data_IF_890278331743
#
_entry.id   IF_890278331743
#
_cell.length_a   1.000
_cell.length_b   1.000
_cell.length_c   1.000
_cell.angle_alpha   90.00
_cell.angle_beta   90.00
_cell.angle_gamma   90.00
#
_symmetry.space_group_name_H-M   'P 1'
#
loop_
_entity.id
_entity.type
_entity.pdbx_description
1 polymer ?
#
# COMPACT_ATOMS: atom_id res chain seq x y z
N UNK A 1 16.29 35.38 -3.31
CA UNK A 1 16.07 34.69 -2.14
C UNK A 1 15.30 33.55 -1.79
N UNK A 2 15.47 32.40 -1.61
CA UNK A 2 15.43 31.44 -1.88
C UNK A 2 13.73 31.18 -1.02
N UNK A 3 13.11 30.93 -1.66
CA UNK A 3 11.57 30.61 -1.10
C UNK A 3 11.56 29.28 -1.27
N UNK A 4 11.92 29.24 0.44
CA UNK A 4 11.63 27.80 0.71
C UNK A 4 10.35 27.09 0.63
N UNK A 5 9.72 25.89 -0.32
CA UNK A 5 8.61 25.84 -0.35
C UNK A 5 8.25 25.44 0.83
N UNK A 6 6.85 25.57 1.45
CA UNK A 6 6.45 24.96 2.56
C UNK A 6 6.25 23.46 3.38
N UNK A 7 6.47 22.93 4.37
CA UNK A 7 6.97 21.53 4.12
C UNK A 7 5.39 21.11 4.00
N UNK A 8 5.41 19.96 3.58
CA UNK A 8 3.89 19.24 3.97
C UNK A 8 3.79 18.67 4.98
N UNK A 9 4.49 18.48 6.16
CA UNK A 9 4.16 17.84 7.51
C UNK A 9 5.29 18.47 8.43
N UNK A 10 4.78 18.94 9.58
CA UNK A 10 5.67 19.78 10.49
C UNK A 10 5.04 19.42 12.22
N UNK A 11 5.84 18.53 13.00
CA UNK A 11 5.75 18.00 14.07
C UNK A 11 6.61 19.28 15.09
N UNK A 12 6.05 19.72 16.14
CA UNK A 12 7.24 20.37 16.95
C UNK A 12 6.85 19.57 18.34
N UNK A 13 7.80 19.14 18.99
CA UNK A 13 7.55 18.13 20.27
C UNK A 13 6.26 17.66 20.54
N UNK A 14 5.58 17.01 19.89
CA UNK A 14 4.89 16.12 19.71
C UNK A 14 4.81 14.78 20.78
N UNK A 15 4.29 14.59 21.79
CA UNK A 15 4.07 13.80 23.07
C UNK A 15 2.90 12.93 22.65
N UNK A 16 2.39 12.09 23.08
CA UNK A 16 0.99 11.09 22.88
C UNK A 16 1.71 10.09 24.04
N UNK A 17 0.63 10.59 25.16
CA UNK A 17 0.19 9.37 26.05
C UNK A 17 -0.59 8.94 26.17
N UNK A 18 -0.89 7.56 26.91
CA UNK A 18 -1.84 6.35 26.74
C UNK A 18 -1.63 5.91 28.25
N UNK A 19 -2.75 5.11 29.25
CA UNK A 19 -2.97 5.05 30.29
C UNK A 19 -3.23 6.10 31.20
N UNK A 20 -3.73 5.88 32.51
CA UNK A 20 -3.97 6.48 33.35
C UNK A 20 -3.26 6.38 34.96
N UNK A 21 -2.94 7.37 35.68
CA UNK A 21 -2.06 7.15 37.28
C UNK A 21 -0.97 6.60 36.75
N UNK A 22 -0.76 5.58 38.00
CA UNK A 22 0.58 4.74 37.78
C UNK A 22 0.98 4.23 36.34
N UNK A 23 -0.25 4.04 35.53
CA UNK A 23 0.00 3.33 34.21
C UNK A 23 0.16 4.13 32.92
N UNK A 24 0.42 5.63 33.34
CA UNK A 24 0.72 6.47 32.42
C UNK A 24 2.41 5.74 31.68
N UNK A 25 2.15 5.73 29.99
CA UNK A 25 3.34 5.99 29.91
C UNK A 25 3.26 6.87 28.45
N UNK A 26 4.68 7.01 27.59
CA UNK A 26 4.77 7.75 26.71
C UNK A 26 4.66 7.33 25.13
N UNK A 27 3.66 6.90 24.49
CA UNK A 27 4.19 6.31 23.11
C UNK A 27 4.84 7.15 21.84
N UNK A 28 5.03 8.53 22.26
CA UNK A 28 5.87 9.82 21.64
C UNK A 28 6.43 10.28 22.85
N UNK A 29 7.43 10.66 22.78
CA UNK A 29 8.24 11.46 23.61
C UNK A 29 8.61 12.74 23.30
N UNK A 30 8.20 13.60 23.02
CA UNK A 30 9.21 15.27 22.12
C UNK A 30 8.99 15.23 20.79
N UNK A 31 8.73 14.46 19.62
CA UNK A 31 8.59 14.02 18.82
C UNK A 31 8.55 15.37 17.47
N UNK A 32 10.12 15.63 16.70
CA UNK A 32 10.12 16.92 16.11
C UNK A 32 10.31 16.23 14.92
N UNK A 33 9.59 16.52 13.90
CA UNK A 33 9.57 15.64 12.03
C UNK A 33 8.86 16.90 11.19
N UNK A 34 9.91 16.98 10.27
CA UNK A 34 9.77 17.96 9.31
C UNK A 34 9.26 17.37 7.95
N UNK A 35 8.61 17.00 7.07
CA UNK A 35 8.65 16.22 5.72
C UNK A 35 8.08 17.55 5.10
N UNK A 36 8.49 17.14 3.78
CA UNK A 36 8.43 18.32 2.49
C UNK A 36 7.77 17.40 1.07
N UNK A 37 7.15 18.17 0.40
CA UNK A 37 6.28 17.99 -0.61
C UNK A 37 6.80 16.79 -1.55
N UNK A 38 6.59 15.99 -1.75
CA UNK A 38 7.07 14.99 -2.61
C UNK A 38 8.29 14.10 -2.32
N UNK A 39 8.23 13.94 -1.07
CA UNK A 39 9.12 13.31 0.00
C UNK A 39 8.56 11.50 -0.08
N UNK A 40 9.44 10.40 -0.01
CA UNK A 40 9.03 9.14 -0.02
C UNK A 40 9.78 8.90 1.50
N UNK A 41 9.77 9.25 2.64
CA UNK A 41 10.17 8.48 3.60
C UNK A 41 9.42 6.99 4.23
N UNK A 42 10.47 5.92 4.73
CA UNK A 42 10.67 4.90 5.36
C UNK A 42 11.05 5.38 7.33
N UNK A 43 9.80 4.78 8.00
CA UNK A 43 9.75 4.58 9.41
C UNK A 43 10.00 3.87 10.20
N UNK A 44 11.37 3.10 10.51
CA UNK A 44 11.87 2.38 10.89
C UNK A 44 12.04 2.26 12.81
N UNK A 45 11.85 0.97 13.06
CA UNK A 45 12.00 0.66 14.72
C UNK A 45 11.57 -0.51 15.47
N UNK A 46 12.61 -0.77 16.56
CA UNK A 46 11.53 -2.05 16.92
C UNK A 46 10.19 -2.23 17.39
N UNK A 47 9.43 -3.16 17.40
CA UNK A 47 7.69 -3.39 18.14
C UNK A 47 7.49 -2.04 18.84
N UNK A 48 6.33 -1.48 19.26
CA UNK A 48 6.17 -0.84 20.05
C UNK A 48 7.04 0.15 20.69
N UNK A 49 8.11 0.70 19.82
CA UNK A 49 8.47 1.97 19.63
C UNK A 49 7.60 3.62 19.15
N UNK A 50 6.72 3.09 19.24
CA UNK A 50 5.74 4.17 18.47
C UNK A 50 5.21 4.36 17.18
N UNK A 51 5.89 3.48 15.90
CA UNK A 51 5.99 4.21 14.49
C UNK A 51 4.16 4.20 14.47
N UNK A 52 3.33 3.34 14.88
CA UNK A 52 1.89 3.41 14.13
C UNK A 52 1.00 4.50 14.90
N UNK A 53 1.34 4.88 16.37
CA UNK A 53 1.10 5.73 17.27
C UNK A 53 1.36 7.15 16.22
N UNK A 54 2.64 7.12 15.98
CA UNK A 54 3.26 8.32 15.40
C UNK A 54 2.50 8.62 13.75
N UNK A 55 2.33 7.16 12.78
CA UNK A 55 1.60 7.48 11.95
C UNK A 55 -0.20 7.67 12.21
N UNK A 56 -1.01 7.15 12.80
CA UNK A 56 -2.25 7.74 13.37
C UNK A 56 -1.83 9.52 13.58
N UNK A 57 -1.25 9.54 14.50
CA UNK A 57 -1.21 11.33 14.70
C UNK A 57 -0.90 11.70 13.28
N UNK A 58 0.19 11.89 12.44
CA UNK A 58 0.23 12.40 10.98
C UNK A 58 -1.20 12.33 10.17
N UNK A 59 -1.62 10.82 10.44
CA UNK A 59 -3.05 10.87 9.93
C UNK A 59 -3.83 11.06 10.50
N UNK A 60 -4.27 11.91 11.51
CA UNK A 60 -5.15 12.98 11.86
C UNK A 60 -6.20 11.70 12.40
N UNK A 61 -6.11 10.28 12.31
CA UNK A 61 -7.20 9.28 13.36
C UNK A 61 -6.59 9.39 14.68
N UNK A 62 -5.83 10.07 14.94
CA UNK A 62 -5.23 10.47 16.92
C UNK A 62 -4.64 12.05 16.67
N UNK A 63 -5.08 12.39 18.08
CA UNK A 63 -4.55 13.65 18.17
C UNK A 63 -3.26 13.14 19.26
N UNK A 64 -2.08 14.53 19.78
CA UNK A 64 -1.21 14.68 20.13
C UNK A 64 -1.65 14.71 21.76
N UNK A 65 -1.76 14.36 22.17
CA UNK A 65 -1.17 14.74 24.01
C UNK A 65 -0.45 16.45 24.38
N UNK A 66 0.38 17.20 23.93
CA UNK A 66 1.20 18.06 23.69
C UNK A 66 1.94 18.25 22.02
N UNK A 67 2.19 19.15 21.89
CA UNK A 67 3.19 19.60 20.71
C UNK A 67 2.55 19.84 20.04
N UNK A 68 2.94 20.42 18.57
CA UNK A 68 2.02 21.41 17.48
C UNK A 68 2.32 20.36 16.17
N UNK A 69 0.96 20.30 15.47
CA UNK A 69 1.26 19.41 14.27
C UNK A 69 0.65 20.53 13.26
N UNK A 70 1.51 20.65 12.55
CA UNK A 70 0.84 21.37 11.08
C UNK A 70 1.17 20.60 9.67
N UNK A 71 -0.15 21.12 8.98
CA UNK A 71 -0.53 20.56 7.55
C UNK A 71 -0.65 21.37 6.56
N UNK A 72 0.36 21.12 5.83
CA UNK A 72 0.65 22.71 4.67
C UNK A 72 -0.03 24.06 5.27
N UNK A 73 1.48 24.09 6.13
CA UNK A 73 1.22 25.19 6.86
C UNK A 73 0.43 25.51 8.06
N UNK A 74 -0.52 24.76 7.92
CA UNK A 74 -2.09 25.31 8.92
C UNK A 74 -1.65 24.50 10.41
N UNK A 75 -2.48 24.85 11.40
CA UNK A 75 -1.98 24.28 12.31
C UNK A 75 -3.59 23.18 12.05
N UNK A 76 -3.49 21.96 12.84
CA UNK A 76 -4.72 21.08 13.11
C UNK A 76 -4.64 20.84 14.30
N UNK A 77 -4.09 21.80 15.19
CA UNK A 77 -4.61 20.54 16.89
C UNK A 77 -5.99 21.38 17.48
N UNK A 78 -5.91 22.70 16.84
CA UNK A 78 -7.43 22.70 17.57
C UNK A 78 -8.99 22.02 16.41
N UNK A 79 -8.21 21.61 15.88
CA UNK A 79 -9.80 20.76 15.03
C UNK A 79 -10.83 20.01 15.25
N UNK A 80 -11.87 20.08 15.46
CA UNK A 80 -12.88 19.52 15.88
C UNK A 80 -13.20 18.12 15.26
N UNK A 81 -13.20 16.90 15.85
CA UNK A 81 -13.68 16.00 15.12
C UNK A 81 -14.07 15.88 13.55
N UNK A 82 -15.15 16.38 13.12
CA UNK A 82 -15.78 16.96 11.98
C UNK A 82 -14.83 17.48 10.73
N UNK A 83 -13.84 18.55 10.95
CA UNK A 83 -12.75 19.33 10.69
C UNK A 83 -12.09 18.15 10.33
N UNK A 84 -11.33 17.31 11.19
CA UNK A 84 -10.39 16.83 11.19
C UNK A 84 -10.60 15.37 10.05
N UNK A 85 -11.84 15.00 10.10
CA UNK A 85 -13.15 13.72 9.06
C UNK A 85 -12.85 14.38 7.70
N UNK A 86 -12.87 15.61 7.75
CA UNK A 86 -12.84 16.26 6.26
C UNK A 86 -11.33 16.67 5.82
N UNK A 87 -10.28 17.09 6.26
CA UNK A 87 -9.14 17.08 6.31
C UNK A 87 -7.96 15.93 5.98
N UNK A 88 -8.40 15.09 6.47
CA UNK A 88 -8.27 13.57 6.21
C UNK A 88 -8.58 13.33 5.18
N UNK A 89 -9.92 12.86 4.71
CA UNK A 89 -10.67 12.86 3.69
C UNK A 89 -10.06 13.54 1.90
N UNK A 90 -9.74 14.56 2.73
CA UNK A 90 -9.52 15.68 1.19
C UNK A 90 -8.03 15.20 0.83
N UNK A 91 -6.87 14.89 1.85
CA UNK A 91 -5.64 14.89 1.68
C UNK A 91 -4.79 13.77 2.22
N UNK A 92 -5.17 13.07 2.95
CA UNK A 92 -4.52 11.69 3.46
C UNK A 92 -5.54 10.44 2.50
N UNK A 93 -4.30 9.95 1.76
CA UNK A 93 -5.18 8.42 1.83
C UNK A 93 -4.37 7.11 2.73
N UNK A 94 -4.96 6.23 3.56
CA UNK A 94 -3.97 4.96 3.78
C UNK A 94 -3.98 3.75 3.65
N UNK A 95 -2.98 3.11 3.16
CA UNK A 95 -2.72 1.34 3.26
C UNK A 95 -2.44 1.00 4.68
N UNK A 96 -3.00 0.13 4.79
CA UNK A 96 -2.93 -0.75 5.91
C UNK A 96 -2.63 -1.94 5.92
N UNK A 97 -1.46 -2.93 6.87
CA UNK A 97 -1.23 -4.24 6.68
C UNK A 97 -2.12 -5.16 6.66
N UNK A 98 -3.16 -5.21 7.27
CA UNK A 98 -4.55 -5.70 6.84
C UNK A 98 -5.55 -5.52 6.30
N UNK A 99 -5.10 -4.70 5.13
CA UNK A 99 -5.98 -4.30 3.74
C UNK A 99 -6.80 -3.69 4.35
N UNK A 100 -7.53 -3.90 5.32
CA UNK A 100 -9.10 -3.13 6.06
C UNK A 100 -10.27 -2.62 5.03
N UNK A 101 -9.91 -3.57 4.20
CA UNK A 101 -11.41 -3.80 3.49
C UNK A 101 -13.17 -4.13 4.19
N UNK A 102 -13.83 -3.65 3.62
CA UNK A 102 -15.41 -4.27 4.27
C UNK A 102 -15.97 -5.20 3.55
N UNK A 103 -15.47 -6.53 3.97
CA UNK A 103 -15.67 -8.01 3.46
C UNK A 103 -16.77 -7.87 2.53
N UNK A 104 -17.95 -7.14 3.12
CA UNK A 104 -19.69 -7.46 2.24
C UNK A 104 -19.57 -6.42 1.48
N UNK A 105 -18.84 -6.00 1.19
CA UNK A 105 -18.93 -4.67 -0.21
C UNK A 105 -18.25 -5.24 -1.35
N UNK A 106 -18.34 -5.02 -2.64
CA UNK A 106 -18.06 -5.22 -3.49
C UNK A 106 -16.21 -4.87 -3.99
N UNK A 107 -15.63 -5.27 -4.40
CA UNK A 107 -14.17 -4.20 -4.75
C UNK A 107 -14.28 -3.10 -5.73
N UNK A 108 -15.36 -2.31 -6.13
CA UNK A 108 -15.69 -1.67 -6.71
C UNK A 108 -16.66 -0.75 -5.21
N UNK A 109 -17.28 -1.05 -4.38
CA UNK A 109 -17.75 -0.12 -3.70
C UNK A 109 -16.76 0.09 -2.39
N UNK A 110 -15.87 -0.63 -2.34
CA UNK A 110 -14.30 -0.66 -1.60
C UNK A 110 -14.06 0.49 -1.35
N UNK A 111 -13.46 0.85 -2.77
CA UNK A 111 -12.79 1.76 -3.73
C UNK A 111 -13.28 3.63 -3.74
N UNK A 112 -14.90 2.98 -3.99
CA UNK A 112 -16.36 4.06 -3.79
C UNK A 112 -16.07 4.71 -2.61
N UNK A 113 -15.87 4.20 -1.57
CA UNK A 113 -16.81 4.48 0.11
C UNK A 113 -15.87 5.76 0.38
N UNK A 114 -14.84 6.05 -0.23
CA UNK A 114 -14.29 7.15 0.51
C UNK A 114 -14.87 8.74 -0.18
N UNK A 115 -15.50 8.40 -1.30
CA UNK A 115 -16.08 9.03 -1.94
C UNK A 115 -17.61 9.08 -1.72
N UNK A 116 -18.01 8.42 -0.77
CA UNK A 116 -19.31 9.01 -0.10
C UNK A 116 -19.33 9.62 1.02
N UNK A 117 -18.09 9.96 1.27
CA UNK A 117 -17.99 10.88 2.53
C UNK A 117 -17.94 12.35 2.13
N UNK A 118 -17.04 12.73 0.94
CA UNK A 118 -16.73 13.86 0.08
C UNK A 118 -18.18 14.26 -0.48
N UNK A 119 -19.57 13.26 -0.35
CA UNK A 119 -20.47 14.21 -0.60
C UNK A 119 -21.12 13.44 -2.03
N UNK A 120 -20.23 12.72 -3.06
CA UNK A 120 -20.16 12.48 -4.26
C UNK A 120 -21.24 11.35 -4.75
N UNK A 121 -22.34 12.01 -5.79
CA UNK A 121 -23.29 10.83 -6.16
C UNK A 121 -22.82 9.54 -6.55
N UNK A 122 -23.81 8.84 -6.69
CA UNK A 122 -23.14 7.27 -6.57
C UNK A 122 -22.76 6.96 -7.78
N UNK A 123 -23.47 7.75 -9.05
CA UNK A 123 -22.75 7.32 -10.77
C UNK A 123 -21.55 7.46 -10.61
N UNK A 124 -21.53 9.06 -10.06
CA UNK A 124 -19.84 9.45 -10.46
C UNK A 124 -18.83 9.02 -9.42
N UNK A 125 -18.97 8.25 -8.09
CA UNK A 125 -18.42 7.93 -7.75
C UNK A 125 -18.16 6.65 -8.05
N UNK A 126 -19.17 5.85 -8.83
CA UNK A 126 -18.41 4.56 -9.77
C UNK A 126 -17.92 4.76 -10.56
N UNK A 127 -18.31 5.43 -11.19
CA UNK A 127 -17.18 5.83 -12.79
C UNK A 127 -15.76 6.30 -12.23
N UNK A 128 -15.65 7.08 -10.74
CA UNK A 128 -14.21 7.37 -10.49
C UNK A 128 -13.80 5.83 -9.76
N UNK A 129 -14.44 5.49 -9.06
CA UNK A 129 -13.96 4.30 -8.76
C UNK A 129 -13.62 3.13 -9.41
N UNK A 130 -14.61 2.95 -10.56
CA UNK A 130 -13.68 1.81 -11.61
C UNK A 130 -12.67 2.71 -12.60
N UNK A 131 -12.74 4.04 -12.92
CA UNK A 131 -11.73 4.44 -13.60
C UNK A 131 -10.08 4.20 -12.85
N UNK A 132 -9.98 4.22 -11.33
CA UNK A 132 -9.20 4.25 -10.80
C UNK A 132 -8.87 2.94 -10.95
N UNK A 133 -9.31 1.63 -10.17
CA UNK A 133 -9.17 0.19 -10.47
C UNK A 133 -8.75 -0.07 -11.85
N UNK A 134 -8.86 0.29 -13.11
CA UNK A 134 -8.40 0.17 -14.01
C UNK A 134 -6.75 0.73 -14.04
N UNK A 135 -6.41 1.62 -13.22
CA UNK A 135 -5.27 2.29 -13.44
C UNK A 135 -4.22 0.62 -12.81
N UNK A 136 -5.14 -0.23 -11.89
CA UNK A 136 -4.44 -0.81 -10.74
C UNK A 136 -4.75 -2.73 -11.38
N UNK A 137 -5.12 -2.62 -12.52
CA UNK A 137 -5.37 -3.30 -13.81
C UNK A 137 -6.47 -4.86 -12.98
N UNK A 138 -7.43 -4.42 -12.33
CA UNK A 138 -8.63 -4.81 -11.75
C UNK A 138 -9.78 -4.48 -11.72
N UNK A 139 -10.07 -4.07 -13.33
CA UNK A 139 -11.11 -3.31 -13.93
C UNK A 139 -12.17 -4.68 -14.30
N UNK A 140 -11.91 -6.27 -14.02
CA UNK A 140 -12.53 -7.56 -14.81
C UNK A 140 -12.67 -7.92 -13.34
N UNK A 141 -12.26 -7.23 -11.89
CA UNK A 141 -12.63 -7.75 -10.89
C UNK A 141 -13.17 -7.16 -9.85
N UNK A 142 -13.90 -6.03 -10.49
CA UNK A 142 -15.14 -4.75 -9.36
C UNK A 142 -15.83 -5.18 -8.96
N UNK A 143 -16.58 -6.44 -9.14
CA UNK A 143 -17.77 -7.07 -8.95
C UNK A 143 -17.03 -8.43 -7.48
N UNK A 144 -15.98 -8.43 -7.47
CA UNK A 144 -15.67 -9.00 -6.78
C UNK A 144 -15.52 -9.10 -5.04
N UNK A 145 -16.21 -10.19 -4.67
CA UNK A 145 -15.54 -9.64 -3.13
C UNK A 145 -14.03 -9.84 -2.24
N UNK A 146 -13.96 -9.58 -1.39
CA UNK A 146 -12.28 -9.52 -0.57
C UNK A 146 -11.71 -10.53 -0.69
N UNK A 147 -12.81 -11.48 -0.32
CA UNK A 147 -11.77 -12.82 -0.19
C UNK A 147 -12.31 -13.91 -1.44
N UNK A 148 -12.64 -13.24 -2.86
CA UNK A 148 -12.24 -13.55 -3.93
C UNK A 148 -10.87 -13.10 -4.86
N UNK A 149 -9.94 -12.49 -3.81
CA UNK A 149 -8.91 -12.23 -4.51
C UNK A 149 -7.66 -12.54 -3.72
N UNK A 150 -6.60 -12.87 -4.57
CA UNK A 150 -5.42 -12.90 -3.76
C UNK A 150 -4.63 -11.85 -2.57
N UNK A 151 -3.80 -11.96 -2.19
CA UNK A 151 -3.23 -10.89 -1.27
C UNK A 151 -2.84 -9.82 -1.60
N UNK A 152 -1.63 -10.05 -2.71
CA UNK A 152 -1.54 -9.05 -3.34
C UNK A 152 -2.84 -7.80 -4.32
N UNK A 153 -3.97 -8.55 -4.80
CA UNK A 153 -5.00 -7.94 -5.39
C UNK A 153 -5.72 -7.17 -4.81
N UNK A 154 -6.52 -7.93 -3.38
CA UNK A 154 -6.53 -7.05 -2.36
C UNK A 154 -5.62 -5.72 -1.57
N UNK A 155 -4.29 -5.98 -1.85
CA UNK A 155 -3.71 -4.73 -1.39
C UNK A 155 -3.67 -3.58 -2.31
N UNK A 156 -3.79 -4.17 -3.82
CA UNK A 156 -4.03 -2.88 -4.77
C UNK A 156 -5.61 -2.30 -5.03
N UNK A 157 -6.60 -3.17 -4.20
CA UNK A 157 -8.04 -2.40 -3.67
C UNK A 157 -7.77 -1.54 -2.66
N UNK A 158 -6.74 -1.46 -1.44
CA UNK A 158 -6.77 -1.19 -0.64
C UNK A 158 -5.66 0.10 -1.14
N UNK A 159 -5.02 0.11 -1.91
CA UNK A 159 -3.93 1.58 -2.50
C UNK A 159 -5.39 1.63 -3.28
N UNK A 160 -6.11 1.66 -4.62
CA UNK A 160 -6.70 2.21 -5.25
C UNK A 160 -8.17 2.94 -4.43
N UNK A 161 -8.55 2.60 -2.91
CA UNK A 161 -8.99 3.07 -2.22
C UNK A 161 -8.41 4.52 -1.58
N UNK A 162 -7.28 4.42 -1.38
CA UNK A 162 -6.39 5.43 -0.32
C UNK A 162 -5.97 6.09 -1.52
N UNK A 163 -5.95 6.63 -2.89
CA UNK A 163 -5.84 7.30 -4.11
C UNK A 163 -6.96 7.55 -4.85
N UNK A 164 -8.00 7.16 -4.57
CA UNK A 164 -9.67 7.70 -5.29
C UNK A 164 -9.87 9.47 -4.97
N UNK A 165 -9.93 9.97 -3.74
CA UNK A 165 -10.12 11.10 -3.75
C UNK A 165 -8.90 12.25 -3.98
N UNK A 166 -7.55 11.59 -5.01
CA UNK A 166 -6.26 12.34 -4.67
C UNK A 166 -5.86 12.88 -3.95
N UNK A 167 -5.37 11.87 -2.81
CA UNK A 167 -4.59 12.90 -1.51
C UNK A 167 -3.62 13.04 -2.19
N UNK A 168 -2.78 14.36 -1.02
CA UNK A 168 -0.91 14.83 -1.55
C UNK A 168 -0.52 13.87 -0.71
N UNK A 169 -1.31 12.93 0.24
CA UNK A 169 -0.35 12.14 1.10
C UNK A 169 -0.51 10.87 1.25
N UNK A 170 0.71 10.01 1.29
CA UNK A 170 -0.35 8.24 1.33
C UNK A 170 0.44 7.63 2.43
N UNK A 171 -0.09 7.52 3.80
CA UNK A 171 0.10 6.72 5.12
C UNK A 171 0.36 5.05 4.83
N UNK A 172 1.35 4.11 4.78
CA UNK A 172 1.57 3.34 4.61
C UNK A 172 2.36 2.22 6.07
N UNK A 173 0.72 1.75 6.50
CA UNK A 173 1.62 1.07 8.05
C UNK A 173 1.92 -0.36 7.59
N UNK A 174 2.80 -1.07 7.34
CA UNK A 174 3.69 -2.07 6.72
C UNK A 174 2.68 -2.60 5.32
N UNK A 175 2.83 -2.28 4.08
CA UNK A 175 1.90 -2.34 3.51
C UNK A 175 1.94 -3.81 2.57
N UNK A 176 3.30 -4.24 3.37
CA UNK A 176 3.38 -5.73 2.37
C UNK A 176 4.03 -7.21 3.49
N UNK A 177 3.62 -6.58 4.77
CA UNK A 177 3.37 -7.63 5.66
C UNK A 177 3.05 -9.21 5.65
N UNK A 178 2.16 -8.91 4.87
CA UNK A 178 0.74 -9.91 4.84
C UNK A 178 1.41 -10.49 3.52
N UNK A 179 2.18 -10.17 2.25
CA UNK A 179 2.23 -10.53 1.07
C UNK A 179 3.50 -11.66 0.93
N UNK A 180 3.60 -12.51 -0.12
CA UNK A 180 4.90 -13.16 -0.87
C UNK A 180 5.75 -11.81 -0.82
N UNK A 181 7.04 -12.60 -1.83
CA UNK A 181 7.99 -11.74 -1.82
C UNK A 181 7.56 -11.40 -3.39
N UNK A 182 6.68 -11.75 -4.35
CA UNK A 182 6.90 -11.02 -5.76
C UNK A 182 5.79 -10.21 -5.76
N UNK A 183 4.70 -10.41 -4.52
CA UNK A 183 3.83 -9.76 -4.23
C UNK A 183 3.89 -8.25 -3.96
N UNK A 184 4.59 -8.08 -2.93
CA UNK A 184 5.75 -7.04 -1.72
C UNK A 184 6.43 -6.40 -3.12
N UNK A 185 7.46 -7.02 -3.75
CA UNK A 185 7.68 -6.23 -5.22
C UNK A 185 7.42 -5.30 -6.06
N UNK A 186 6.37 -6.12 -6.60
CA UNK A 186 5.08 -5.22 -7.09
C UNK A 186 4.32 -3.99 -6.51
N UNK A 187 3.49 -4.62 -5.38
CA UNK A 187 3.24 -3.16 -4.68
C UNK A 187 4.15 -1.98 -4.22
N UNK A 188 5.40 -2.68 -3.83
CA UNK A 188 6.34 -1.44 -3.54
C UNK A 188 6.85 -0.55 -5.05
N UNK A 189 6.38 -1.10 -5.94
CA UNK A 189 6.87 -0.56 -7.40
C UNK A 189 5.35 0.64 -7.90
N UNK A 190 4.30 0.14 -7.40
CA UNK A 190 3.07 0.52 -7.27
C UNK A 190 3.38 2.03 -6.85
N UNK A 191 3.79 1.80 -5.46
CA UNK A 191 3.80 3.20 -4.19
C UNK A 191 5.21 3.77 -4.96
N UNK A 192 6.29 3.41 -5.63
CA UNK A 192 7.44 4.37 -6.23
C UNK A 192 6.59 5.03 -7.51
N UNK A 193 5.55 4.49 -7.99
CA UNK A 193 4.97 5.06 -9.11
C UNK A 193 4.18 6.65 -8.67
N UNK A 194 3.53 6.08 -7.58
CA UNK A 194 2.88 6.89 -7.10
C UNK A 194 3.22 7.87 -6.61
N UNK A 195 4.72 7.77 -5.78
CA UNK A 195 5.48 8.82 -5.02
C UNK A 195 5.96 9.69 -6.13
N UNK A 196 6.50 8.85 -7.87
CA UNK A 196 6.87 9.87 -9.28
C UNK A 196 6.53 10.86 -9.54
N UNK A 197 4.84 10.79 -9.64
CA UNK A 197 3.70 11.54 -9.87
C UNK A 197 3.38 12.95 -8.75
N UNK A 198 4.28 12.55 -7.90
CA UNK A 198 4.31 13.90 -6.56
C UNK A 198 3.50 13.66 -5.34
N UNK A 199 3.19 12.68 -5.41
CA UNK A 199 2.83 12.13 -3.55
C UNK A 199 3.54 11.92 -2.80
N UNK A 200 3.11 12.20 -1.49
CA UNK A 200 4.17 12.91 -0.27
C UNK A 200 3.49 10.90 0.28
N UNK A 201 4.73 10.31 0.86
CA UNK A 201 4.65 9.06 1.01
C UNK A 201 5.23 8.59 2.24
N UNK A 202 4.81 8.78 4.02
CA UNK A 202 4.89 7.90 4.50
C UNK A 202 5.39 6.55 5.36
N UNK A 203 6.24 5.88 4.79
CA UNK A 203 5.83 4.27 5.05
C UNK A 203 6.22 3.87 6.48
N UNK A 204 5.10 3.23 7.42
CA UNK A 204 6.06 2.24 8.65
C UNK A 204 6.49 0.61 7.74
N UNK A 205 7.47 0.09 8.49
CA UNK A 205 7.84 -0.90 7.90
C UNK A 205 9.02 -1.23 8.88
N UNK A 206 9.68 -2.64 9.43
CA UNK A 206 10.10 -3.21 9.90
C UNK A 206 11.14 -3.98 8.50
N UNK A 207 11.24 -4.22 7.21
CA UNK A 207 11.91 -4.91 6.55
C UNK A 207 12.56 -3.54 5.72
N UNK A 208 14.35 -3.90 6.25
CA UNK A 208 15.25 -3.08 5.54
C UNK A 208 15.13 -3.02 3.73
N UNK A 209 15.31 -4.07 3.74
CA UNK A 209 15.25 -3.81 2.16
C UNK A 209 13.80 -3.26 0.91
N UNK A 210 12.73 -3.18 1.99
CA UNK A 210 12.01 -1.92 1.59
C UNK A 210 12.08 -0.45 1.27
N UNK A 211 13.01 -0.26 2.31
CA UNK A 211 13.56 1.26 2.74
C UNK A 211 13.99 1.65 1.42
N UNK A 212 14.98 0.84 0.75
CA UNK A 212 15.11 1.01 -0.72
C UNK A 212 14.38 1.99 -1.95
N UNK A 213 13.23 1.89 -1.12
CA UNK A 213 12.47 2.64 -2.14
C UNK A 213 12.34 4.26 -1.70
N UNK A 214 11.85 4.09 -0.65
CA UNK A 214 12.41 5.80 0.03
C UNK A 214 13.74 6.83 -0.16
N UNK A 215 13.62 7.80 -0.41
CA UNK A 215 14.49 9.13 -0.65
C UNK A 215 15.06 8.95 1.25
N UNK A 216 14.32 8.97 2.06
CA UNK A 216 14.76 9.31 3.52
C UNK A 216 14.72 7.86 4.35
N UNK A 217 15.65 7.83 5.54
CA UNK A 217 15.17 6.44 6.31
C UNK A 217 14.85 7.11 8.12
N UNK A 218 13.97 7.26 8.77
CA UNK A 218 14.18 7.52 10.13
C UNK A 218 13.63 6.53 11.08
N UNK A 219 14.95 5.99 11.64
CA UNK A 219 14.55 5.32 13.25
C UNK A 219 14.24 6.08 14.28
N UNK A 220 13.35 4.87 14.81
CA UNK A 220 12.11 5.38 15.76
C UNK A 220 13.03 4.38 17.07
N UNK A 221 13.02 4.76 18.04
CA UNK A 221 13.40 4.27 20.04
C UNK A 221 12.92 4.70 21.00
N UNK A 222 11.72 3.86 21.35
CA UNK A 222 11.58 4.37 23.21
C UNK A 222 10.51 5.86 22.87
N UNK A 223 9.58 6.09 21.68
CA UNK A 223 9.11 7.13 21.12
C UNK A 223 9.57 8.29 20.60
N UNK A 224 10.69 7.92 20.01
CA UNK A 224 11.49 9.55 19.87
C UNK A 224 11.89 8.70 18.28
N UNK A 225 12.44 10.14 18.11
CA UNK A 225 13.64 10.11 16.80
C UNK A 225 14.82 9.80 17.22
N UNK A 226 15.56 8.49 16.83
CA UNK A 226 16.88 8.49 17.02
C UNK A 226 17.35 8.32 16.17
N UNK A 227 17.51 8.20 14.09
CA UNK A 227 18.27 8.31 13.46
C UNK A 227 17.60 9.07 12.26
N UNK A 228 17.88 9.81 11.39
CA UNK A 228 17.38 10.89 10.46
C UNK A 228 18.12 10.80 8.99
N UNK A 229 18.40 9.90 8.36
CA UNK A 229 19.36 9.67 7.23
C UNK A 229 18.38 9.83 5.74
N UNK A 230 19.23 10.57 5.13
CA UNK A 230 18.53 10.96 3.53
C UNK A 230 19.62 9.58 3.23
N UNK A 231 18.87 8.65 2.16
CA UNK A 231 19.08 7.58 1.62
C UNK A 231 20.18 8.24 -0.22
N UNK A 232 21.52 8.37 -0.31
CA UNK A 232 22.18 9.18 -1.21
C UNK A 232 22.31 8.42 -3.02
N UNK A 233 21.71 7.05 -2.57
CA UNK A 233 21.84 6.48 -4.16
C UNK A 233 20.69 5.31 -3.90
N UNK A 234 19.18 6.04 -5.22
CA UNK A 234 18.40 4.97 -5.48
C UNK A 234 18.51 3.98 -6.34
N UNK A 235 19.54 4.07 -7.61
CA UNK A 235 20.06 3.41 -8.33
C UNK A 235 20.82 1.80 -8.46
N UNK A 236 21.71 1.97 -7.19
CA UNK A 236 22.17 0.88 -6.77
C UNK A 236 21.40 0.01 -6.19
N UNK A 237 20.61 -0.26 -5.62
CA UNK A 237 19.67 -1.26 -5.41
C UNK A 237 18.62 -1.94 -6.32
N UNK A 238 18.44 -1.21 -7.37
CA UNK A 238 17.20 -1.48 -7.79
C UNK A 238 17.89 -2.24 -9.21
N UNK A 239 19.27 -1.58 -9.50
CA UNK A 239 20.00 -3.25 -10.04
C UNK A 239 20.33 -4.26 -9.45
N UNK A 240 21.02 -4.07 -8.03
CA UNK A 240 21.51 -5.30 -7.33
C UNK A 240 20.09 -6.36 -7.45
N UNK A 241 18.90 -6.17 -7.43
CA UNK A 241 18.01 -7.08 -7.07
C UNK A 241 17.62 -7.52 -8.56
N UNK A 242 17.83 -7.35 -9.07
CA UNK A 242 17.15 -7.61 -11.04
C UNK A 242 18.49 -8.86 -11.32
N UNK A 243 19.78 -8.30 -10.78
CA UNK A 243 20.84 -9.75 -10.33
C UNK A 243 21.13 -11.01 -9.90
N UNK A 244 19.88 -10.26 -8.82
CA UNK A 244 20.00 -11.73 -7.80
C UNK A 244 19.09 -12.27 -8.26
N UNK A 245 17.60 -12.56 -8.74
CA UNK A 245 17.18 -13.36 -9.29
C UNK A 245 17.34 -13.97 -10.41
N UNK A 246 18.10 -13.72 -11.92
CA UNK A 246 18.69 -14.31 -12.53
C UNK A 246 19.42 -15.74 -12.24
N UNK A 247 20.35 -15.49 -10.87
CA UNK A 247 20.70 -16.65 -10.63
C UNK A 247 19.90 -17.87 -9.70
N UNK A 248 18.48 -17.61 -9.82
CA UNK A 248 17.90 -18.81 -8.95
C UNK A 248 17.10 -19.72 -9.58
N UNK A 249 17.38 -19.23 -11.22
CA UNK A 249 16.68 -21.14 -11.67
C UNK A 249 17.35 -21.97 -11.13
N UNK A 250 16.10 -22.68 -10.73
CA UNK A 250 16.86 -24.29 -10.50
C UNK A 250 16.95 -25.03 -11.43
N UNK A 251 18.79 -25.87 -11.78
CA UNK A 251 19.26 -26.37 -12.31
C UNK A 251 18.59 -27.79 -12.27
N UNK A 252 17.64 -28.09 -13.41
CA UNK A 252 17.11 -29.36 -13.17
C UNK A 252 17.74 -30.22 -13.24
N UNK A 253 18.62 -31.10 -12.89
CA UNK A 253 19.64 -32.17 -12.96
C UNK A 253 19.79 -33.80 -14.23
N UNK A 254 18.40 -33.52 -14.70
CA UNK A 254 18.16 -34.61 -15.22
C UNK A 254 17.69 -34.71 -16.81
N UNK A 255 18.76 -34.14 -17.28
CA UNK A 255 18.26 -33.55 -18.56
C UNK A 255 19.40 -34.35 -19.54
N UNK A 256 19.94 -35.72 -19.78
CA UNK A 256 20.83 -36.50 -20.30
C UNK A 256 20.11 -36.96 -21.55
N UNK A 257 21.14 -36.47 -22.24
CA UNK A 257 20.49 -37.13 -24.03
C UNK A 257 20.57 -38.38 -24.68
N UNK A 258 18.98 -38.18 -24.31
CA UNK A 258 18.82 -40.39 -25.02
C UNK A 258 19.16 -39.81 -26.23
N UNK A 259 20.23 -40.98 -27.04
CA UNK A 259 20.69 -41.16 -27.94
C UNK A 259 19.45 -42.11 -29.07
N UNK A 260 18.89 -41.11 -30.22
CA UNK A 260 18.06 -41.80 -31.12
C UNK A 260 18.23 -43.15 -31.50
N UNK A 261 17.37 -43.78 -31.55
CA UNK A 261 17.35 -45.74 -32.30
C UNK A 261 15.87 -44.76 -32.95
N UNK A 262 15.91 -45.35 -34.52
CA UNK A 262 14.56 -45.11 -35.14
C UNK A 262 13.86 -46.47 -35.17
N UNK A 263 12.39 -45.89 -35.41
CA UNK A 263 11.27 -47.26 -35.99
C UNK A 263 10.04 -46.01 -36.24
N UNK A 264 9.62 -46.47 -37.08
CA UNK A 264 8.54 -46.19 -38.05
C UNK A 264 7.60 -45.70 -37.86
N UNK A 265 6.52 -45.20 -39.06
CA UNK A 265 5.01 -44.81 -38.09
C UNK A 265 4.28 -45.43 -38.55
N UNK A 266 3.37 -45.66 -37.10
CA UNK A 266 2.16 -46.51 -37.37
C UNK A 266 1.03 -45.36 -38.10
N UNK A 267 0.22 -45.82 -39.22
CA UNK A 267 -0.90 -45.40 -39.44
C UNK A 267 -2.40 -45.03 -38.68
N UNK A 268 -3.01 -43.97 -38.69
CA UNK A 268 -4.02 -43.90 -37.70
C UNK A 268 -4.84 -44.57 -38.06
N UNK A 269 -6.02 -44.96 -37.26
CA UNK A 269 -6.94 -46.17 -37.32
C UNK A 269 -8.76 -44.84 -36.82
N UNK A 270 -9.01 -44.93 -38.32
CA UNK A 270 -9.96 -44.14 -37.62
C UNK A 270 -11.29 -45.08 -36.97
N UNK A 271 -12.07 -45.22 -36.15
CA UNK A 271 -13.45 -45.43 -35.64
C UNK A 271 -14.30 -44.73 -35.89
N UNK A 272 -15.16 -44.95 -36.71
CA UNK A 272 -16.20 -44.56 -36.86
C UNK A 272 -17.71 -44.49 -35.62
N UNK A 273 -17.74 -43.40 -35.63
CA UNK A 273 -19.00 -42.47 -34.21
C UNK A 273 -20.71 -43.35 -35.00
N UNK A 274 -20.95 -44.37 -34.21
CA UNK A 274 -22.31 -44.70 -34.97
C UNK A 274 -23.58 -43.87 -33.99
N UNK A 275 -24.72 -43.18 -35.09
CA UNK A 275 -25.53 -42.26 -34.78
C UNK A 275 -26.84 -42.96 -34.30
N UNK A 276 -27.02 -42.81 -33.40
CA UNK A 276 -28.05 -43.37 -32.25
C UNK A 276 -29.61 -42.22 -32.57
N UNK A 277 -30.46 -42.91 -33.46
CA UNK A 277 -31.56 -41.72 -33.93
C UNK A 277 -32.97 -41.94 -32.26
N UNK A 278 -33.15 -40.68 -32.79
CA UNK A 278 -34.47 -40.47 -31.68
C UNK A 278 -35.97 -41.13 -31.61
N UNK A 279 -35.99 -41.87 -30.61
CA UNK A 279 -37.60 -42.24 -30.54
C UNK A 279 -38.29 -41.16 -29.70
N UNK A 280 -39.36 -40.25 -30.66
CA UNK A 280 -40.40 -39.79 -29.67
C UNK A 280 -41.07 -40.49 -29.15
N UNK A 281 -41.59 -40.07 -27.87
CA UNK A 281 -42.80 -40.65 -26.84
C UNK A 281 -43.45 -39.51 -26.91
N UNK A 282 -45.19 -39.35 -27.35
CA UNK A 282 -46.02 -38.59 -27.07
C UNK A 282 -46.43 -39.18 -25.92
N UNK A 283 -47.29 -38.27 -24.58
CA UNK A 283 -48.63 -38.25 -24.09
C UNK A 283 -48.68 -36.94 -22.76
#
# INVERSE_FOLDING_TARGET
MNETTPPRIKLVGVTKKFGFGDAEFNALDGVDLTVKKGEFIAIMGPSGCGKTTLLNIIGLLDQPSSGEYYLDDKSVNNLSSRQRAKVRSSNIGFVFQNFNLVPRLSVLDNVALPLTYKGMRKLKRIQEASRILKTFHLNEREYYMPHQLSGGQVQRVAIARALVNNPSIILADEPTGNLDSKSSRLIMEELADIHRRGNTIIMVTHNPEITSYASRVITMLDGKIDTDEKIKNREIFSQKLIIADDDKEPKNPDNKPKKSSGSKPKKPIFKKIKRRKNKKVKS
#
